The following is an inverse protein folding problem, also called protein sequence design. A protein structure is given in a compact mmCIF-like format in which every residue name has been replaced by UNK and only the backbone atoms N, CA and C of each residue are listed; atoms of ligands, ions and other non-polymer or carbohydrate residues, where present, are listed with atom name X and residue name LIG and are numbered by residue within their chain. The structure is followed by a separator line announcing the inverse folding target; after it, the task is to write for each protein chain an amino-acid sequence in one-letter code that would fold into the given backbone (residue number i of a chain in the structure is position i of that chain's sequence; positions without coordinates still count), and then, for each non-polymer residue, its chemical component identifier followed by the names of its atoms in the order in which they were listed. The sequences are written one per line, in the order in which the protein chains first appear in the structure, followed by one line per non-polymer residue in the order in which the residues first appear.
data_IF_569961585804
#
_entry.id   IF_569961585804
#
_cell.length_a   1.000
_cell.length_b   1.000
_cell.length_c   1.000
_cell.angle_alpha   90.00
_cell.angle_beta   90.00
_cell.angle_gamma   90.00
#
_symmetry.space_group_name_H-M   'P 1'
#
loop_
_entity.id
_entity.type
_entity.pdbx_description
1 polymer ?
#
# COMPACT_ATOMS: atom_id res chain seq x y z
N UNK A 1 91.09 27.76 17.39
CA UNK A 1 90.02 27.89 18.14
C UNK A 1 88.50 27.37 17.23
N UNK A 2 87.86 26.66 18.08
CA UNK A 2 86.61 26.49 17.92
C UNK A 2 85.80 27.09 16.93
N UNK A 3 85.03 25.70 15.84
CA UNK A 3 83.49 25.18 16.56
C UNK A 3 82.63 25.36 15.28
N UNK A 4 82.21 24.44 14.45
CA UNK A 4 80.98 23.89 14.98
C UNK A 4 79.70 23.58 15.04
N UNK A 5 78.80 23.64 14.35
CA UNK A 5 77.32 23.44 14.73
C UNK A 5 76.20 24.80 13.85
N UNK A 6 75.25 23.99 13.10
CA UNK A 6 73.92 24.57 12.61
C UNK A 6 73.16 25.04 14.19
N UNK A 7 72.12 26.02 14.09
CA UNK A 7 70.71 25.66 13.38
C UNK A 7 69.71 27.02 12.92
N UNK A 8 68.76 26.89 12.07
CA UNK A 8 67.00 26.94 12.80
C UNK A 8 66.67 28.60 12.43
N UNK A 9 65.53 28.84 11.47
CA UNK A 9 64.76 29.13 11.66
C UNK A 9 64.10 30.72 12.40
N UNK A 10 63.80 31.01 11.24
CA UNK A 10 62.19 31.91 11.31
C UNK A 10 62.14 32.94 9.96
N UNK A 11 61.23 33.20 9.46
CA UNK A 11 59.72 33.33 9.51
C UNK A 11 58.87 32.46 8.29
N UNK A 12 57.40 32.21 9.09
CA UNK A 12 56.06 32.14 8.16
C UNK A 12 55.58 32.37 6.53
N UNK A 13 55.52 31.89 6.15
CA UNK A 13 54.01 31.43 6.02
C UNK A 13 53.10 29.91 4.97
N UNK A 14 53.06 29.11 6.40
CA UNK A 14 51.80 28.08 6.06
C UNK A 14 50.78 28.43 4.91
N UNK A 15 50.64 28.09 4.34
CA UNK A 15 49.30 28.35 3.57
C UNK A 15 48.87 26.75 3.18
N UNK A 16 47.54 26.22 4.27
CA UNK A 16 47.01 25.08 4.35
C UNK A 16 46.20 24.56 3.13
N UNK A 17 46.58 23.29 2.45
CA UNK A 17 45.68 22.51 2.41
C UNK A 17 44.00 22.63 2.65
N UNK A 18 43.25 23.57 1.84
CA UNK A 18 41.44 23.60 2.53
C UNK A 18 41.03 22.21 1.98
N UNK A 19 40.66 21.14 2.36
CA UNK A 19 40.08 20.22 1.40
C UNK A 19 38.93 20.53 1.28
N UNK A 20 38.24 20.18 0.42
CA UNK A 20 37.01 20.40 -0.83
C UNK A 20 36.11 19.31 0.61
N UNK A 21 35.68 19.47 1.35
CA UNK A 21 34.27 18.76 2.34
C UNK A 21 33.06 19.75 2.04
N UNK A 22 32.00 19.36 1.82
CA UNK A 22 30.79 19.30 1.46
C UNK A 22 29.78 19.63 0.10
N UNK A 23 30.08 18.71 -0.84
CA UNK A 23 28.71 19.25 -1.77
C UNK A 23 28.10 17.35 -2.05
N UNK A 24 28.60 16.46 -1.01
CA UNK A 24 27.85 14.81 -1.24
C UNK A 24 26.91 14.51 -0.43
N UNK A 25 26.69 15.32 0.58
CA UNK A 25 25.47 14.93 1.40
C UNK A 25 24.07 15.39 1.17
N UNK A 26 23.94 15.88 0.24
CA UNK A 26 22.46 17.16 -0.31
C UNK A 26 21.33 15.86 -0.82
N UNK A 27 21.98 15.32 -1.80
CA UNK A 27 21.40 14.00 -2.80
C UNK A 27 20.71 12.74 -2.47
N UNK A 28 21.04 12.20 -1.70
CA UNK A 28 20.37 11.16 -0.72
C UNK A 28 19.20 11.45 0.20
N UNK A 29 19.51 13.06 0.61
CA UNK A 29 18.57 13.08 1.89
C UNK A 29 17.02 13.60 0.68
N UNK A 30 17.27 14.14 -0.24
CA UNK A 30 16.17 14.76 -1.45
C UNK A 30 15.79 13.57 -1.68
N UNK A 31 16.27 12.37 -2.34
CA UNK A 31 15.13 11.18 -2.78
C UNK A 31 14.57 10.10 -1.56
N UNK A 32 15.56 10.59 -0.44
CA UNK A 32 14.63 9.74 0.70
C UNK A 32 13.15 10.30 1.06
N UNK A 33 13.47 11.59 1.41
CA UNK A 33 12.28 12.29 1.36
C UNK A 33 11.06 12.63 0.76
N UNK A 34 11.39 12.66 -0.83
CA UNK A 34 10.39 12.57 -1.92
C UNK A 34 9.41 11.06 -1.85
N UNK A 35 10.50 10.03 -1.58
CA UNK A 35 9.51 8.63 -1.32
C UNK A 35 8.86 8.47 0.01
N UNK A 36 9.06 9.02 1.28
CA UNK A 36 8.09 9.22 2.26
C UNK A 36 7.47 9.90 1.98
N UNK A 37 7.29 10.99 1.65
CA UNK A 37 5.83 11.64 1.20
C UNK A 37 5.44 11.21 0.49
N UNK A 38 5.97 10.52 -0.79
CA UNK A 38 5.23 9.61 -1.60
C UNK A 38 4.37 8.19 -0.58
N UNK A 39 4.83 8.01 0.26
CA UNK A 39 4.20 7.12 0.95
C UNK A 39 3.66 7.30 2.32
N UNK A 40 3.95 8.62 2.65
CA UNK A 40 3.21 9.35 3.61
C UNK A 40 1.57 9.73 2.86
N UNK A 41 1.63 10.65 2.13
CA UNK A 41 0.50 10.78 0.85
C UNK A 41 -0.42 9.49 0.71
N UNK A 42 -0.14 8.01 0.91
CA UNK A 42 -0.69 7.29 0.85
C UNK A 42 -1.68 7.01 2.04
N UNK A 43 -1.45 7.33 3.32
CA UNK A 43 -1.96 7.68 4.30
C UNK A 43 -3.02 8.69 4.46
N UNK A 44 -3.10 9.66 4.06
CA UNK A 44 -3.74 10.68 3.94
C UNK A 44 -5.52 10.97 3.47
N UNK A 45 -6.02 9.70 3.91
CA UNK A 45 -7.73 10.03 3.67
C UNK A 45 -8.02 8.57 3.88
N UNK A 46 -8.70 8.38 5.22
CA UNK A 46 -9.22 6.75 5.57
C UNK A 46 -10.59 6.51 4.78
N UNK A 47 -10.60 6.11 3.62
CA UNK A 47 -11.76 6.00 2.74
C UNK A 47 -11.54 4.58 2.38
N UNK A 48 -12.71 3.86 2.33
CA UNK A 48 -12.46 2.23 2.34
C UNK A 48 -12.12 2.21 0.52
N UNK A 49 -11.75 1.21 0.71
CA UNK A 49 -11.11 0.98 -1.12
C UNK A 49 -9.95 2.01 -1.34
N UNK A 50 -9.85 1.38 -3.00
CA UNK A 50 -8.49 2.86 -3.53
C UNK A 50 -9.31 3.32 -4.82
N UNK A 51 -8.13 4.02 -5.09
CA UNK A 51 -8.88 4.42 -6.75
C UNK A 51 -8.70 3.91 -7.82
N UNK A 52 -7.28 3.00 -7.58
CA UNK A 52 -7.01 2.23 -8.62
C UNK A 52 -6.72 0.48 -8.27
N UNK A 53 -6.77 -0.13 -9.47
CA UNK A 53 -6.40 -1.71 -8.53
C UNK A 53 -5.26 -1.81 -8.20
N UNK A 54 -4.14 -1.15 -8.82
CA UNK A 54 -2.95 -0.91 -8.32
C UNK A 54 -2.34 -1.04 -6.68
N UNK A 55 -3.34 0.64 -6.74
CA UNK A 55 -3.56 0.74 -5.03
C UNK A 55 -3.43 -0.03 -4.00
N UNK A 56 -5.26 -1.06 -4.38
CA UNK A 56 -5.21 -2.04 -3.69
C UNK A 56 -4.20 -3.14 -3.79
N UNK A 57 -3.59 -3.54 -4.17
CA UNK A 57 -2.38 -4.43 -4.49
C UNK A 57 -1.07 -3.47 -3.72
N UNK A 58 -0.98 -2.94 -3.61
CA UNK A 58 0.59 -1.80 -2.97
C UNK A 58 -0.18 -1.51 -1.71
N UNK A 59 -1.27 -1.33 -1.43
CA UNK A 59 -1.55 -1.19 0.44
C UNK A 59 -1.50 -2.50 0.78
N UNK A 60 -2.52 -3.42 0.26
CA UNK A 60 -2.20 -4.49 0.78
C UNK A 60 -0.72 -5.54 1.05
N UNK A 61 -0.31 -4.94 -0.01
CA UNK A 61 1.58 -5.87 0.55
C UNK A 61 1.93 -4.73 1.28
N UNK A 62 1.87 -3.65 1.74
CA UNK A 62 2.60 -2.70 2.61
C UNK A 62 1.98 -3.77 3.98
N UNK A 63 0.65 -3.23 3.89
CA UNK A 63 -0.35 -3.81 5.27
C UNK A 63 0.34 -5.44 5.38
N UNK A 64 0.47 -6.32 4.57
CA UNK A 64 0.77 -7.40 4.97
C UNK A 64 2.33 -7.08 5.36
N UNK A 65 3.31 -6.63 5.09
CA UNK A 65 4.55 -6.34 5.73
C UNK A 65 4.83 -5.80 7.28
N UNK A 66 3.62 -5.21 7.35
CA UNK A 66 3.45 -4.73 8.56
C UNK A 66 2.70 -5.17 9.58
N UNK A 67 2.38 -6.02 9.03
CA UNK A 67 0.83 -6.84 10.07
C UNK A 67 -0.22 -6.08 10.60
N UNK A 68 -0.36 -4.86 9.70
CA UNK A 68 -1.31 -3.82 9.87
C UNK A 68 -2.98 -4.17 8.97
N UNK A 69 -3.57 -5.47 10.04
CA UNK A 69 -5.01 -5.76 9.92
C UNK A 69 -5.81 -4.91 9.50
N UNK A 70 -5.61 -3.95 10.43
CA UNK A 70 -6.87 -2.41 9.89
C UNK A 70 -6.88 -2.13 8.34
N UNK A 71 -5.50 -2.13 7.91
CA UNK A 71 -5.44 -1.47 6.62
C UNK A 71 -5.82 -2.30 5.91
N UNK A 72 -5.80 -3.58 6.02
CA UNK A 72 -6.29 -5.06 4.92
C UNK A 72 -7.39 -4.52 5.11
N UNK A 73 -8.43 -5.05 6.17
CA UNK A 73 -9.95 -4.54 6.71
C UNK A 73 -10.20 -3.11 5.41
N UNK A 74 -9.55 -2.16 6.00
CA UNK A 74 -9.77 -1.19 4.96
C UNK A 74 -10.37 -1.13 3.82
N UNK A 75 -9.26 -2.50 2.77
CA UNK A 75 -9.59 -2.74 1.30
C UNK A 75 -10.63 -3.31 1.06
N UNK A 76 -11.02 -3.74 2.11
CA UNK A 76 -12.52 -4.42 1.44
C UNK A 76 -13.69 -3.82 2.25
N UNK A 77 -15.06 -4.47 0.94
CA UNK A 77 -16.44 -3.30 1.41
C UNK A 77 -16.74 -3.84 2.70
N UNK A 78 -17.19 -2.50 4.01
CA UNK A 78 -17.77 -2.76 5.33
C UNK A 78 -18.88 -4.08 5.00
N UNK A 79 -19.23 -4.04 4.24
CA UNK A 79 -20.74 -5.12 4.21
C UNK A 79 -19.99 -6.55 4.35
N UNK A 80 -18.60 -6.73 3.98
CA UNK A 80 -17.83 -8.25 3.61
C UNK A 80 -17.32 -8.25 5.17
N UNK A 81 -17.69 -9.56 6.13
CA UNK A 81 -16.99 -10.28 6.74
C UNK A 81 -15.92 -10.71 6.37
N UNK A 82 -14.58 -10.14 6.50
CA UNK A 82 -13.48 -11.34 6.16
C UNK A 82 -12.34 -11.39 6.97
N UNK A 83 -12.47 -11.08 8.33
CA UNK A 83 -11.70 -10.84 9.44
C UNK A 83 -10.36 -12.37 9.08
N UNK A 84 -11.79 -13.35 9.75
CA UNK A 84 -10.35 -14.38 9.71
C UNK A 84 -9.65 -14.36 8.09
N UNK A 85 -9.65 -14.17 6.90
CA UNK A 85 -9.26 -14.44 5.70
C UNK A 85 -8.09 -13.49 5.68
N UNK A 86 -8.43 -12.67 6.44
CA UNK A 86 -7.11 -11.46 6.98
C UNK A 86 -6.66 -12.01 8.11
N UNK A 87 -6.52 -12.45 8.68
CA UNK A 87 -5.73 -12.71 10.20
C UNK A 87 -5.05 -14.30 9.28
N UNK A 88 -5.73 -15.43 8.84
CA UNK A 88 -4.67 -15.95 7.77
C UNK A 88 -3.72 -15.57 7.09
N UNK A 89 -3.92 -14.64 6.30
CA UNK A 89 -2.98 -14.25 5.04
C UNK A 89 -2.08 -13.72 5.70
N UNK A 90 -2.06 -12.89 7.38
CA UNK A 90 -1.22 -12.02 7.81
C UNK A 90 -0.10 -13.41 8.47
N UNK A 91 -1.02 -14.61 9.17
CA UNK A 91 -0.21 -15.63 9.38
C UNK A 91 0.95 -16.31 8.70
N UNK A 92 0.29 -16.15 7.01
CA UNK A 92 1.01 -16.67 6.41
C UNK A 92 2.60 -16.03 6.00
N UNK A 93 1.96 -14.60 5.50
CA UNK A 93 3.08 -13.90 4.57
C UNK A 93 3.37 -12.59 5.08
N UNK A 94 2.40 -12.47 6.68
CA UNK A 94 2.99 -10.75 7.41
C UNK A 94 4.39 -11.22 8.34
N UNK A 95 4.63 -9.44 8.24
CA UNK A 95 6.00 -9.63 8.91
C UNK A 95 7.44 -9.76 7.51
N UNK A 96 7.17 -9.97 6.66
CA UNK A 96 7.91 -10.41 5.86
C UNK A 96 8.25 -9.26 4.71
N UNK A 97 8.96 -8.49 4.25
CA UNK A 97 9.11 -7.68 3.32
C UNK A 97 9.40 -8.70 1.91
N UNK A 98 8.32 -8.31 1.04
CA UNK A 98 8.24 -8.65 -0.49
C UNK A 98 8.82 -8.02 -1.54
N UNK A 99 10.32 -8.78 -1.84
CA UNK A 99 11.47 -7.97 -3.07
C UNK A 99 10.73 -8.67 -4.10
N UNK A 100 11.56 -8.44 -5.28
CA UNK A 100 11.71 -8.96 -6.46
C UNK A 100 9.82 -9.08 -7.39
N UNK A 101 9.19 -8.42 -7.14
CA UNK A 101 7.59 -8.02 -7.23
C UNK A 101 7.72 -8.35 -8.55
N UNK A 102 6.43 -9.10 -9.42
CA UNK A 102 5.98 -9.04 -10.42
C UNK A 102 4.29 -9.56 -10.10
N UNK A 103 3.73 -8.32 -10.91
CA UNK A 103 2.44 -8.23 -10.60
C UNK A 103 1.82 -8.80 -12.21
N UNK A 104 0.56 -9.71 -12.35
CA UNK A 104 0.18 -10.83 -13.88
C UNK A 104 -1.46 -10.49 -13.35
N UNK A 105 -1.90 -9.56 -14.64
CA UNK A 105 -3.67 -9.56 -14.64
C UNK A 105 -4.07 -10.51 -15.34
N UNK A 106 -4.89 -11.52 -15.20
CA UNK A 106 -5.33 -12.32 -15.70
C UNK A 106 -6.63 -12.27 -16.62
N UNK A 107 -7.15 -11.31 -16.12
CA UNK A 107 -8.62 -10.89 -16.48
C UNK A 107 -9.09 -9.69 -16.42
N UNK A 108 -9.04 -9.09 -17.31
CA UNK A 108 -10.07 -7.45 -17.23
C UNK A 108 -11.20 -7.27 -17.61
N UNK A 109 -12.14 -8.04 -16.43
CA UNK A 109 -13.81 -7.32 -16.88
C UNK A 109 -13.57 -6.12 -16.45
N UNK A 110 -14.75 -5.02 -17.05
CA UNK A 110 -14.05 -3.36 -16.63
C UNK A 110 -14.46 -3.48 -15.02
N UNK A 111 -15.11 -3.97 -14.62
CA UNK A 111 -15.37 -4.17 -12.49
C UNK A 111 -14.79 -5.22 -12.24
N UNK A 112 -14.19 -6.07 -12.56
CA UNK A 112 -13.44 -7.18 -11.66
C UNK A 112 -12.11 -7.71 -12.25
N UNK A 113 -11.36 -7.88 -11.75
CA UNK A 113 -9.77 -8.15 -12.20
C UNK A 113 -9.48 -9.29 -10.88
N UNK A 114 -8.24 -9.96 -12.00
CA UNK A 114 -7.68 -11.17 -10.62
C UNK A 114 -6.22 -10.97 -11.05
N UNK A 115 -5.40 -10.29 -10.09
CA UNK A 115 -3.85 -10.40 -9.76
C UNK A 115 -2.96 -11.26 -9.25
N UNK A 116 -2.45 -11.90 -9.89
CA UNK A 116 -1.60 -12.55 -9.50
C UNK A 116 0.28 -11.94 -9.23
N UNK A 117 0.35 -11.91 -7.83
CA UNK A 117 1.48 -11.25 -7.40
C UNK A 117 2.28 -12.16 -6.75
N UNK A 118 3.38 -12.28 -7.51
CA UNK A 118 4.80 -13.47 -7.05
C UNK A 118 5.71 -11.95 -6.86
N UNK A 119 6.97 -13.19 -6.00
CA UNK A 119 7.90 -12.43 -5.26
C UNK A 119 8.66 -13.16 -4.79
N UNK A 120 9.37 -12.64 -3.77
CA UNK A 120 10.72 -13.55 -2.74
C UNK A 120 10.79 -12.60 -1.12
N UNK A 121 10.69 -13.44 -0.45
CA UNK A 121 10.93 -12.47 0.51
C UNK A 121 12.08 -13.29 1.67
N UNK A 122 12.95 -13.06 2.93
CA UNK A 122 13.64 -13.72 3.45
C UNK A 122 13.01 -13.71 5.07
N UNK A 123 12.77 -14.94 5.69
CA UNK A 123 12.29 -15.36 6.95
C UNK A 123 13.08 -14.90 8.06
N UNK A 124 12.61 -14.96 8.64
CA UNK A 124 13.35 -14.61 10.43
C UNK A 124 14.60 -15.61 10.46
N UNK A 125 14.36 -16.57 9.89
CA UNK A 125 15.68 -17.71 9.82
C UNK A 125 16.79 -17.51 8.64
N UNK A 126 16.45 -16.21 7.83
CA UNK A 126 17.26 -16.22 6.94
C UNK A 126 17.19 -16.82 5.39
N UNK A 127 15.91 -17.49 5.96
CA UNK A 127 15.44 -18.43 4.25
C UNK A 127 15.17 -17.71 3.07
N UNK A 128 15.51 -17.83 2.16
CA UNK A 128 14.51 -16.81 0.91
C UNK A 128 13.60 -17.88 0.62
N UNK A 129 12.25 -17.38 0.67
CA UNK A 129 11.06 -18.15 0.09
C UNK A 129 10.11 -17.20 -0.75
N UNK A 130 9.86 -18.09 -1.91
CA UNK A 130 8.92 -17.60 -2.93
C UNK A 130 7.35 -17.32 -2.18
N UNK A 131 6.88 -16.08 -2.90
CA UNK A 131 5.89 -15.35 -2.18
C UNK A 131 5.15 -15.65 -4.28
N UNK A 132 3.50 -16.05 -3.62
CA UNK A 132 2.76 -15.95 -4.53
C UNK A 132 1.57 -16.12 -4.06
N UNK A 133 0.88 -14.71 -4.59
CA UNK A 133 -0.99 -14.81 -4.09
C UNK A 133 -1.65 -14.57 -5.13
N UNK A 134 -3.30 -14.18 -4.97
CA UNK A 134 -3.94 -14.43 -6.45
C UNK A 134 -4.75 -13.83 -5.86
N UNK A 135 -5.05 -12.34 -5.93
CA UNK A 135 -6.00 -11.15 -5.42
C UNK A 135 -7.20 -11.09 -6.51
N UNK A 136 -8.21 -10.75 -5.86
CA UNK A 136 -9.66 -10.58 -6.78
C UNK A 136 -9.96 -8.90 -6.30
N UNK A 137 -10.28 -8.44 -7.13
CA UNK A 137 -10.10 -6.85 -7.04
C UNK A 137 -11.30 -6.69 -7.90
N UNK A 138 -12.23 -5.88 -7.50
CA UNK A 138 -13.86 -5.48 -7.57
C UNK A 138 -13.90 -4.44 -7.48
N UNK A 139 -14.13 -3.23 -8.79
CA UNK A 139 -14.80 -1.66 -8.89
C UNK A 139 -16.25 -2.14 -8.20
N UNK A 140 -16.49 -1.02 -7.26
CA UNK A 140 -17.90 -0.52 -6.56
C UNK A 140 -18.24 0.72 -6.43
N UNK A 141 -19.22 1.27 -6.50
CA UNK A 141 -20.31 2.97 -6.46
C UNK A 141 -19.55 3.52 -8.07
N UNK A 142 -20.36 4.24 -8.22
CA UNK A 142 -20.21 4.51 -9.65
C UNK A 142 -20.90 4.30 -10.88
N UNK A 143 -21.32 4.38 -11.79
CA UNK A 143 -21.78 4.11 -13.27
C UNK A 143 -20.26 3.29 -13.81
N UNK A 144 -20.19 2.55 -14.60
CA UNK A 144 -18.53 2.45 -15.17
C UNK A 144 -18.34 3.94 -15.73
N UNK A 145 -18.97 5.26 -16.63
CA UNK A 145 -19.15 5.96 -17.03
C UNK A 145 -18.70 7.12 -16.42
N UNK A 146 -18.56 6.68 -14.99
CA UNK A 146 -18.34 7.81 -13.80
C UNK A 146 -17.30 7.16 -13.23
N UNK A 147 -15.99 6.65 -13.39
CA UNK A 147 -14.41 6.18 -12.59
C UNK A 147 -14.25 6.39 -11.46
N UNK A 148 -14.72 8.16 -11.21
CA UNK A 148 -14.16 8.68 -10.30
C UNK A 148 -15.40 8.73 -8.96
N UNK A 149 -16.31 8.20 -8.91
CA UNK A 149 -17.50 7.42 -8.46
C UNK A 149 -17.28 6.84 -7.07
N UNK A 150 -16.48 5.89 -7.69
CA UNK A 150 -16.38 4.15 -7.34
C UNK A 150 -15.24 4.40 -6.71
N UNK A 151 -14.77 3.48 -5.94
CA UNK A 151 -13.57 2.55 -5.59
C UNK A 151 -13.38 1.04 -5.62
N UNK A 152 -11.87 0.81 -5.91
CA UNK A 152 -11.50 -0.40 -5.89
C UNK A 152 -11.69 -1.32 -4.86
N UNK A 153 -11.72 -2.32 -4.64
CA UNK A 153 -11.82 -3.26 -3.30
C UNK A 153 -11.46 -4.73 -3.49
N UNK A 154 -10.54 -5.33 -2.25
CA UNK A 154 -9.95 -6.20 -2.44
C UNK A 154 -11.30 -7.52 -2.48
N UNK A 155 -10.99 -8.70 -2.48
CA UNK A 155 -12.19 -9.42 -1.97
C UNK A 155 -11.38 -10.63 -1.76
N UNK A 156 -11.69 -11.12 -0.07
CA UNK A 156 -11.33 -12.25 1.03
C UNK A 156 -12.07 -12.56 1.10
N UNK A 157 -11.82 -14.17 1.48
CA UNK A 157 -12.08 -15.16 1.62
C UNK A 157 -13.71 -15.33 0.97
N UNK A 158 -14.70 -16.40 1.97
CA UNK A 158 -15.83 -16.42 1.45
C UNK A 158 -16.66 -15.47 1.42
N UNK A 159 -16.18 -14.37 1.50
CA UNK A 159 -17.10 -12.68 2.32
C UNK A 159 -18.76 -13.04 2.22
N UNK A 160 -19.04 -13.55 3.47
CA UNK A 160 -20.79 -13.46 3.49
C UNK A 160 -21.55 -12.00 3.51
N UNK A 161 -21.74 -12.03 2.25
CA UNK A 161 -22.46 -10.37 2.10
C UNK A 161 -23.96 -10.21 3.06
N UNK A 162 -24.05 -9.79 4.44
CA UNK A 162 -25.32 -9.76 5.16
C UNK A 162 -26.27 -9.09 3.96
N UNK A 163 -27.11 -10.43 3.92
CA UNK A 163 -28.45 -9.46 3.24
C UNK A 163 -28.63 -8.89 3.62
N UNK A 164 -28.94 -7.81 2.66
CA UNK A 164 -29.53 -6.58 3.21
C UNK A 164 -31.49 -7.20 4.36
N UNK A 165 -31.47 -6.29 5.52
CA UNK A 165 -32.50 -6.48 5.64
C UNK A 165 -33.57 -5.84 4.81
N UNK A 166 -34.45 -6.51 4.13
CA UNK A 166 -35.16 -6.38 3.10
C UNK A 166 -36.66 -6.23 4.24
N UNK A 167 -36.78 -4.81 5.16
CA UNK A 167 -37.86 -5.20 5.62
C UNK A 167 -38.89 -4.99 4.52
N UNK A 168 -39.78 -6.04 5.04
CA UNK A 168 -41.59 -5.87 3.96
C UNK A 168 -41.56 -5.35 3.75
N UNK A 169 -41.85 -4.78 2.37
CA UNK A 169 -42.94 -3.36 1.97
C UNK A 169 -43.90 -3.91 2.66
N UNK A 170 -44.51 -2.85 3.73
CA UNK A 170 -46.28 -3.18 3.94
C UNK A 170 -46.90 -3.09 3.11
N UNK A 171 -47.89 -4.03 2.90
CA UNK A 171 -49.20 -4.78 1.44
C UNK A 171 -49.87 -3.45 1.85
N UNK A 172 -49.79 -2.67 0.28
CA UNK A 172 -50.44 -1.34 0.22
C UNK A 172 -52.01 -1.82 -0.22
N UNK A 173 -52.78 -2.11 1.44
CA UNK A 173 -53.76 -2.68 1.32
C UNK A 173 -54.80 -1.20 1.14
N UNK A 174 -54.74 -0.85 -0.18
CA UNK A 174 -55.91 0.61 -0.18
C UNK A 174 -56.95 0.47 -1.62
N UNK A 175 -57.69 -0.25 -1.87
CA UNK A 175 -58.51 0.16 -3.25
C UNK A 175 -58.49 1.20 -4.06
N UNK A 176 -58.90 1.52 -5.47
CA UNK A 176 -58.90 2.94 -5.46
C UNK A 176 -60.34 3.30 -5.27
N UNK A 177 -60.48 4.60 -4.26
CA UNK A 177 -61.87 5.81 -4.34
C UNK A 177 -62.99 5.67 -5.86
N UNK A 178 -63.92 4.72 -5.78
CA UNK A 178 -64.69 5.17 -7.20
C UNK A 178 -65.04 6.39 -6.74
N UNK A 179 -64.79 7.20 -8.19
CA UNK A 179 -65.39 8.41 -8.53
C UNK A 179 -67.33 8.36 -8.98
N UNK A 180 -67.39 8.31 -8.21
CA UNK A 180 -68.75 8.47 -8.32
C UNK A 180 -69.12 9.34 -9.62
N UNK A 181 -70.34 9.56 -10.25
CA UNK A 181 -71.19 10.35 -11.50
C UNK A 181 -72.30 9.70 -11.20
#
# INVERSE_FOLDING_TARGET
MLGAYCPVINNLIMQSAQPMRKIFVSIGLTLSVVLAIFLISFNSLVSYGADSPDQVIEQYLLALENKDEDSILKLIPREYSAKLAVEDKIVEFGGNKIQERKIIYNKIKPVYLTANVQGFYTNSNGVRKKFEDTLIISYRGGSLLELNKGRWYLKLGNGNVPAPEVQPAEPQTSPPKKSSL
#
